data_IF_766943996019
#
_entry.id   IF_766943996019
#
_cell.length_a   1.000
_cell.length_b   1.000
_cell.length_c   1.000
_cell.angle_alpha   90.00
_cell.angle_beta   90.00
_cell.angle_gamma   90.00
#
_symmetry.space_group_name_H-M   'P 1'
#
loop_
_entity.id
_entity.type
_entity.pdbx_description
1 polymer ?
#
# COMPACT_ATOMS: atom_id res chain seq x y z
N UNK A 1 17.13 38.63 7.68
CA UNK A 1 15.70 39.36 6.61
C UNK A 1 15.93 38.80 5.50
N UNK A 2 14.87 37.47 5.73
CA UNK A 2 14.21 36.88 4.51
C UNK A 2 13.83 37.72 3.37
N UNK A 3 14.30 37.53 1.81
CA UNK A 3 13.82 38.52 0.92
C UNK A 3 12.27 38.03 0.61
N UNK A 4 11.01 39.06 0.16
CA UNK A 4 10.22 38.62 0.54
C UNK A 4 9.89 37.72 -1.06
N UNK A 5 9.36 36.54 -1.16
CA UNK A 5 9.28 35.74 -2.09
C UNK A 5 8.62 36.22 -3.05
N UNK A 6 8.16 36.10 -4.27
CA UNK A 6 7.90 36.91 -5.85
C UNK A 6 6.51 36.04 -5.57
N UNK A 7 5.51 36.54 -5.49
CA UNK A 7 4.17 35.79 -5.77
C UNK A 7 3.57 35.51 -7.19
N UNK A 8 3.24 34.46 -7.57
CA UNK A 8 2.03 34.35 -8.51
C UNK A 8 0.92 33.99 -8.26
N UNK A 9 -0.21 34.33 -9.77
CA UNK A 9 -1.55 33.44 -9.14
C UNK A 9 -1.58 32.04 -9.75
N UNK A 10 -2.38 31.13 -8.85
CA UNK A 10 -3.43 30.29 -9.30
C UNK A 10 -4.59 30.24 -9.23
N UNK A 11 -5.33 30.00 -10.55
CA UNK A 11 -6.84 29.87 -10.99
C UNK A 11 -6.98 28.43 -11.10
N UNK A 12 -8.06 28.09 -10.25
CA UNK A 12 -8.67 26.94 -10.02
C UNK A 12 -9.74 26.45 -10.59
N UNK A 13 -9.97 25.87 -12.10
CA UNK A 13 -11.36 26.21 -12.35
C UNK A 13 -11.73 24.16 -12.35
N UNK A 14 -12.86 24.07 -12.52
CA UNK A 14 -13.58 22.59 -11.80
C UNK A 14 -15.08 22.04 -12.65
N UNK A 15 -15.15 21.58 -13.67
CA UNK A 15 -16.83 21.15 -13.96
C UNK A 15 -16.89 21.40 -15.53
N UNK A 16 -17.60 20.09 -15.49
CA UNK A 16 -18.49 20.02 -17.05
C UNK A 16 -19.15 21.09 -17.98
N UNK A 17 -18.87 21.21 -18.97
CA UNK A 17 -19.34 22.58 -19.75
C UNK A 17 -20.75 22.48 -19.33
N UNK A 18 -21.13 21.61 -18.36
CA UNK A 18 -22.88 22.35 -18.24
C UNK A 18 -23.17 23.20 -17.07
N UNK A 19 -22.46 22.81 -16.20
CA UNK A 19 -22.17 23.38 -14.50
C UNK A 19 -21.28 24.05 -13.82
N UNK A 20 -21.48 25.20 -13.79
CA UNK A 20 -20.48 25.82 -13.27
C UNK A 20 -19.77 25.95 -11.72
N UNK A 21 -20.33 24.64 -10.73
CA UNK A 21 -19.24 24.27 -9.66
C UNK A 21 -19.45 22.81 -9.35
N UNK A 22 -17.98 21.93 -10.07
CA UNK A 22 -18.03 20.69 -10.08
C UNK A 22 -17.51 20.24 -8.49
N UNK A 23 -16.92 21.29 -7.89
CA UNK A 23 -15.96 20.64 -7.01
C UNK A 23 -16.58 20.71 -5.83
N UNK A 24 -16.27 20.61 -4.47
CA UNK A 24 -17.08 20.85 -2.92
C UNK A 24 -15.68 21.70 -2.54
N UNK A 25 -14.56 21.28 -2.53
CA UNK A 25 -13.28 21.57 -1.69
C UNK A 25 -12.34 21.06 -2.59
N UNK A 26 -10.96 22.89 -2.69
CA UNK A 26 -10.05 22.69 -3.40
C UNK A 26 -9.07 22.35 -1.98
N UNK A 27 -7.89 21.67 -1.90
CA UNK A 27 -6.62 21.93 -0.64
C UNK A 27 -5.84 21.87 -1.72
N UNK A 28 -4.34 23.17 -1.63
CA UNK A 28 -3.62 23.42 -2.31
C UNK A 28 -2.33 22.70 -1.10
N UNK A 29 -1.28 22.06 -1.85
CA UNK A 29 -0.06 21.85 -1.01
C UNK A 29 1.06 21.98 -1.46
N UNK A 30 2.29 22.74 -0.55
CA UNK A 30 3.47 22.70 -1.28
C UNK A 30 4.49 21.42 -1.73
N UNK A 31 5.91 21.35 -1.72
CA UNK A 31 6.37 20.69 -2.28
C UNK A 31 6.54 19.96 -1.07
N UNK A 32 6.88 20.09 0.52
CA UNK A 32 6.69 19.59 1.55
C UNK A 32 6.01 19.16 2.09
N UNK A 33 4.16 19.16 1.17
CA UNK A 33 2.78 18.51 1.31
C UNK A 33 2.27 19.40 2.37
N UNK A 34 2.69 20.18 3.08
CA UNK A 34 2.03 21.47 3.97
C UNK A 34 0.79 22.17 2.89
N UNK A 35 -0.07 21.86 3.76
CA UNK A 35 -1.65 22.45 3.41
C UNK A 35 -1.45 24.40 3.44
N UNK A 36 -1.21 25.00 2.22
CA UNK A 36 -0.87 25.90 2.03
C UNK A 36 -2.24 26.87 2.19
N UNK A 37 -3.20 26.66 1.16
CA UNK A 37 -4.37 26.78 1.19
C UNK A 37 -5.34 25.64 1.22
N UNK A 38 -6.47 26.07 1.37
CA UNK A 38 -8.08 25.36 1.41
C UNK A 38 -9.21 26.33 1.37
N UNK A 39 -9.74 26.14 0.16
CA UNK A 39 -10.97 26.69 -0.34
C UNK A 39 -12.26 26.10 -1.29
N UNK A 40 -13.34 27.15 -1.79
CA UNK A 40 -14.25 26.54 -2.81
C UNK A 40 -13.05 26.96 -3.96
N UNK A 41 -13.86 26.17 -5.01
CA UNK A 41 -12.95 25.81 -6.54
C UNK A 41 -13.48 27.58 -7.56
N UNK A 42 -12.69 27.91 -7.96
CA UNK A 42 -12.90 29.31 -9.40
C UNK A 42 -12.06 30.53 -8.11
N UNK A 43 -11.55 30.03 -6.98
CA UNK A 43 -11.24 31.17 -6.22
C UNK A 43 -9.30 31.59 -7.22
N UNK A 44 -9.10 32.16 -7.00
CA UNK A 44 -7.41 32.67 -7.29
C UNK A 44 -6.55 32.91 -5.99
N UNK A 45 -5.51 32.12 -5.89
CA UNK A 45 -4.73 31.67 -4.89
C UNK A 45 -3.03 32.60 -5.27
N UNK A 46 -3.34 33.74 -4.06
CA UNK A 46 -1.83 34.24 -4.12
C UNK A 46 -0.89 33.16 -3.79
N UNK A 47 0.21 32.57 -4.64
CA UNK A 47 1.33 31.84 -4.40
C UNK A 47 2.44 32.18 -4.66
N UNK A 48 3.37 32.03 -3.37
CA UNK A 48 4.95 31.99 -3.69
C UNK A 48 5.17 31.03 -5.10
N UNK A 49 6.54 31.84 -5.81
CA UNK A 49 6.58 30.97 -7.07
C UNK A 49 7.04 29.40 -6.42
N UNK A 50 6.97 28.36 -7.42
CA UNK A 50 7.03 26.69 -6.63
C UNK A 50 6.36 25.88 -7.46
N UNK A 51 6.78 24.55 -6.74
CA UNK A 51 5.76 23.06 -7.53
C UNK A 51 4.62 23.27 -6.04
N UNK A 52 3.09 22.76 -7.02
CA UNK A 52 2.20 22.76 -5.58
C UNK A 52 1.51 21.41 -6.12
N UNK A 53 0.88 20.93 -5.25
CA UNK A 53 0.09 19.81 -5.65
C UNK A 53 -0.99 20.32 -5.29
N UNK A 54 -2.21 20.02 -6.01
CA UNK A 54 -3.96 20.99 -5.91
C UNK A 54 -4.56 19.27 -6.13
N UNK A 55 -5.33 19.63 -4.80
CA UNK A 55 -6.76 17.99 -4.99
C UNK A 55 -7.88 19.11 -5.01
N UNK A 56 -8.61 17.88 -5.52
CA UNK A 56 -10.44 18.76 -5.27
C UNK A 56 -11.27 17.44 -5.37
N UNK A 57 -11.80 17.71 -4.66
CA UNK A 57 -13.18 16.30 -4.39
C UNK A 57 -14.25 17.03 -5.10
N UNK A 58 -15.10 16.12 -5.78
CA UNK A 58 -15.89 16.43 -7.04
C UNK A 58 -16.77 16.10 -5.70
N UNK A 59 -18.21 16.14 -6.18
CA UNK A 59 -19.80 16.02 -5.76
C UNK A 59 -19.62 14.62 -5.65
N UNK A 60 -19.25 13.78 -6.79
CA UNK A 60 -19.07 12.22 -6.28
C UNK A 60 -18.52 11.76 -5.14
N UNK A 61 -17.72 12.20 -4.60
CA UNK A 61 -16.67 11.74 -3.45
C UNK A 61 -15.27 11.43 -4.33
N UNK A 62 -15.31 11.54 -5.21
CA UNK A 62 -13.93 11.22 -6.04
C UNK A 62 -12.78 12.09 -6.21
N UNK A 63 -11.66 12.23 -5.36
CA UNK A 63 -10.71 12.63 -4.87
C UNK A 63 -9.31 12.95 -6.50
N UNK A 64 -9.33 14.51 -7.29
CA UNK A 64 -8.71 14.11 -8.03
C UNK A 64 -7.48 15.09 -7.58
N UNK A 65 -6.21 15.09 -8.23
CA UNK A 65 -5.57 15.32 -7.75
C UNK A 65 -4.32 15.96 -8.90
N UNK A 66 -3.67 16.74 -9.43
CA UNK A 66 -2.61 17.26 -9.81
C UNK A 66 -1.92 18.65 -10.38
N UNK A 67 -0.20 18.17 -10.33
CA UNK A 67 0.60 18.84 -9.47
C UNK A 67 0.81 20.41 -10.74
N UNK A 68 0.89 21.34 -10.24
CA UNK A 68 1.36 22.71 -11.11
C UNK A 68 2.16 23.41 -10.72
N UNK A 69 3.06 24.06 -11.39
CA UNK A 69 3.84 25.10 -11.22
C UNK A 69 3.23 26.36 -11.51
N UNK A 70 3.67 27.73 -10.11
CA UNK A 70 3.48 28.56 -10.12
C UNK A 70 4.98 29.54 -10.58
N UNK A 71 4.31 30.25 -11.24
CA UNK A 71 5.52 30.98 -11.89
C UNK A 71 5.48 32.54 -11.10
N UNK A 72 6.58 33.30 -10.86
CA UNK A 72 6.12 35.14 -10.23
C UNK A 72 5.85 35.72 -11.34
N UNK A 73 4.67 36.72 -11.07
CA UNK A 73 3.70 37.60 -11.54
C UNK A 73 3.22 36.63 -12.72
N UNK A 74 2.77 35.86 -13.05
CA UNK A 74 2.35 35.30 -13.59
C UNK A 74 0.92 34.12 -13.10
N UNK A 75 -0.27 34.31 -13.80
CA UNK A 75 -1.48 33.65 -12.73
C UNK A 75 -1.20 32.05 -14.10
N UNK A 76 -1.32 31.40 -13.35
CA UNK A 76 -1.63 29.75 -13.94
C UNK A 76 -2.70 29.34 -13.65
N UNK A 77 -3.58 28.63 -14.83
CA UNK A 77 -4.60 28.08 -15.13
C UNK A 77 -4.38 26.58 -14.85
N UNK A 78 -5.36 26.38 -13.60
CA UNK A 78 -5.59 24.75 -13.98
C UNK A 78 -7.04 24.01 -14.32
N UNK A 79 -7.04 23.29 -15.00
CA UNK A 79 -8.10 22.50 -15.59
C UNK A 79 -8.56 20.90 -15.29
N UNK A 80 -9.32 20.88 -13.57
CA UNK A 80 -9.42 19.45 -12.70
C UNK A 80 -10.73 19.21 -13.69
N UNK A 81 -10.81 18.15 -15.48
CA UNK A 81 -11.54 17.37 -16.04
C UNK A 81 -11.71 16.01 -15.10
N UNK A 82 -12.61 15.88 -14.67
CA UNK A 82 -13.27 14.64 -14.28
C UNK A 82 -13.37 13.41 -15.06
N UNK A 83 -12.42 12.32 -15.45
CA UNK A 83 -12.64 11.55 -16.16
C UNK A 83 -13.73 11.28 -17.31
N UNK A 84 -13.99 11.45 -18.13
CA UNK A 84 -14.90 10.82 -18.76
C UNK A 84 -15.51 9.71 -18.43
N UNK A 85 -16.46 9.60 -17.71
CA UNK A 85 -17.56 8.38 -17.17
C UNK A 85 -17.37 7.55 -18.57
N UNK A 86 -17.15 6.33 -18.78
CA UNK A 86 -17.64 5.31 -19.75
C UNK A 86 -18.27 5.39 -20.52
N UNK A 87 -19.09 6.01 -21.48
CA UNK A 87 -20.19 6.03 -22.46
C UNK A 87 -20.43 4.62 -22.96
N UNK A 88 -21.58 3.75 -22.62
CA UNK A 88 -21.95 2.45 -22.93
C UNK A 88 -21.48 2.69 -24.72
N UNK A 89 -21.00 2.30 -25.13
CA UNK A 89 -21.10 1.84 -27.01
C UNK A 89 -22.07 1.32 -27.33
N UNK A 90 -23.55 1.64 -27.56
CA UNK A 90 -24.24 0.75 -28.01
C UNK A 90 -23.57 0.14 -29.35
N UNK A 91 -23.31 -1.07 -29.44
CA UNK A 91 -23.19 -1.96 -30.68
C UNK A 91 -23.59 -1.82 -31.79
N UNK A 92 -23.69 -1.12 -32.73
CA UNK A 92 -23.74 -1.24 -34.29
C UNK A 92 -23.33 -1.96 -34.85
N UNK A 93 -23.87 -3.18 -35.32
CA UNK A 93 -24.00 -4.48 -36.26
C UNK A 93 -24.02 -3.58 -37.83
N UNK A 94 -22.61 -3.69 -38.41
CA UNK A 94 -22.50 -3.53 -39.63
C UNK A 94 -21.10 -4.27 -40.35
N UNK A 95 -21.58 -5.59 -40.76
CA UNK A 95 -21.13 -6.83 -41.58
C UNK A 95 -20.90 -6.36 -42.63
N UNK A 96 -19.24 -6.50 -43.15
CA UNK A 96 -18.45 -6.76 -44.47
C UNK A 96 -16.61 -6.07 -44.10
N UNK A 97 -15.87 -7.47 -43.66
CA UNK A 97 -15.31 -8.43 -45.28
C UNK A 97 -14.48 -7.50 -45.22
N UNK A 98 -12.39 -8.37 -44.84
CA UNK A 98 -11.52 -8.18 -45.41
C UNK A 98 -10.86 -7.15 -44.56
N UNK A 99 -9.97 -7.35 -43.90
CA UNK A 99 -8.69 -7.42 -43.34
C UNK A 99 -8.04 -8.67 -42.32
N UNK A 100 -7.07 -9.06 -43.03
CA UNK A 100 -6.04 -10.01 -42.58
C UNK A 100 -5.06 -8.80 -41.46
N UNK A 101 -5.08 -8.22 -40.67
CA UNK A 101 -4.45 -8.38 -39.59
C UNK A 101 -4.44 -9.25 -38.97
N UNK A 102 -2.92 -9.59 -39.24
CA UNK A 102 -2.00 -10.39 -38.39
C UNK A 102 -2.35 -9.51 -37.00
N UNK A 103 -2.59 -10.33 -36.34
CA UNK A 103 -2.57 -10.20 -34.70
C UNK A 103 -1.00 -10.22 -34.08
N UNK A 104 -0.99 -9.30 -34.16
CA UNK A 104 0.59 -8.75 -33.18
C UNK A 104 0.15 -9.11 -32.27
N UNK A 105 0.82 -9.86 -31.71
CA UNK A 105 0.41 -9.76 -30.11
C UNK A 105 0.89 -8.62 -29.10
N UNK A 106 -0.06 -8.09 -27.68
CA UNK A 106 0.55 -6.61 -27.35
C UNK A 106 1.95 -6.67 -27.23
N UNK A 107 2.70 -5.82 -27.02
CA UNK A 107 3.97 -6.09 -27.08
C UNK A 107 4.20 -6.88 -25.64
N UNK A 108 4.89 -7.49 -25.43
CA UNK A 108 5.45 -8.43 -24.25
C UNK A 108 5.92 -7.93 -23.07
N UNK A 109 6.10 -6.75 -22.80
CA UNK A 109 5.94 -5.58 -22.00
C UNK A 109 5.23 -5.02 -21.18
N UNK A 110 3.72 -5.10 -21.27
CA UNK A 110 2.36 -4.70 -20.51
C UNK A 110 2.33 -5.30 -19.16
N UNK A 111 2.08 -4.83 -18.35
CA UNK A 111 2.25 -6.14 -16.99
C UNK A 111 0.50 -6.23 -17.11
N UNK A 112 -0.02 -7.74 -16.78
CA UNK A 112 -1.29 -8.49 -16.48
C UNK A 112 -1.99 -8.38 -15.42
N UNK A 113 -2.79 -8.16 -14.71
CA UNK A 113 -3.23 -8.50 -13.54
C UNK A 113 -4.01 -10.01 -14.07
N UNK A 114 -3.87 -11.20 -12.99
CA UNK A 114 -3.82 -12.84 -14.05
C UNK A 114 -5.21 -13.13 -12.66
N UNK A 115 -5.20 -12.12 -11.26
CA UNK A 115 -6.62 -12.71 -10.60
C UNK A 115 -5.75 -12.60 -9.10
N UNK A 116 -6.51 -12.78 -8.02
CA UNK A 116 -6.24 -12.85 -6.70
C UNK A 116 -7.79 -12.51 -5.71
N UNK A 117 -7.38 -12.72 -4.27
CA UNK A 117 -8.94 -12.57 -4.07
C UNK A 117 -8.62 -11.75 -2.66
N UNK A 118 -9.68 -11.47 -2.02
CA UNK A 118 -10.27 -10.62 -0.99
C UNK A 118 -10.24 -9.24 -1.24
N UNK A 119 -10.11 -8.74 -2.89
CA UNK A 119 -10.55 -7.08 -3.34
C UNK A 119 -11.39 -7.18 -4.63
N UNK A 120 -11.92 -5.80 -4.91
CA UNK A 120 -12.15 -5.61 -6.29
C UNK A 120 -11.11 -4.17 -6.85
N UNK A 121 -10.92 -4.32 -7.97
CA UNK A 121 -9.68 -3.36 -8.86
C UNK A 121 -10.48 -2.28 -9.51
N UNK A 122 -9.87 -1.36 -9.92
CA UNK A 122 -10.31 -0.34 -10.81
C UNK A 122 -8.77 0.13 -11.71
N UNK A 123 -8.71 -0.03 -12.70
CA UNK A 123 -7.00 -0.17 -13.75
C UNK A 123 -7.17 1.68 -13.76
N UNK A 124 -6.19 1.88 -13.87
CA UNK A 124 -5.59 3.23 -13.88
C UNK A 124 -4.40 3.43 -15.07
N UNK A 125 -4.38 4.82 -15.11
CA UNK A 125 -3.11 4.87 -16.50
C UNK A 125 -1.82 4.30 -16.36
N UNK A 126 -1.27 4.32 -14.52
CA UNK A 126 -0.56 3.89 -14.23
C UNK A 126 -0.30 2.22 -13.79
N UNK A 127 -1.53 1.76 -13.41
CA UNK A 127 -1.40 0.34 -13.16
C UNK A 127 -2.90 0.29 -12.33
N UNK A 128 -2.87 -0.02 -11.16
CA UNK A 128 -4.12 -0.21 -10.47
C UNK A 128 -4.60 0.08 -8.93
N UNK A 129 -5.59 0.29 -8.75
CA UNK A 129 -6.08 0.71 -7.38
C UNK A 129 -6.90 -0.55 -7.04
N UNK A 130 -6.65 -1.13 -5.41
CA UNK A 130 -7.58 -2.68 -4.86
C UNK A 130 -8.21 -1.43 -4.02
N UNK A 131 -9.46 -2.23 -3.95
CA UNK A 131 -10.71 -1.96 -2.26
C UNK A 131 -10.70 -3.11 -2.11
N UNK A 132 -11.10 -3.56 -0.90
CA UNK A 132 -11.30 -4.57 0.32
C UNK A 132 -12.73 -4.67 0.02
N UNK A 133 -13.07 -6.53 -0.33
CA UNK A 133 -14.10 -6.83 -0.35
C UNK A 133 -13.97 -7.91 1.15
N UNK A 134 -14.06 -7.56 2.22
CA UNK A 134 -14.60 -8.11 3.31
C UNK A 134 -15.54 -9.40 3.23
N UNK A 135 -15.78 -10.60 4.10
CA UNK A 135 -14.79 -11.06 5.05
C UNK A 135 -13.70 -11.33 4.64
N UNK A 136 -12.59 -11.07 5.20
CA UNK A 136 -11.15 -11.53 5.49
C UNK A 136 -10.99 -13.10 5.62
N UNK A 137 -11.04 -14.19 5.04
CA UNK A 137 -10.38 -15.51 5.55
C UNK A 137 -8.34 -15.38 5.60
N UNK A 138 -7.64 -14.83 4.74
CA UNK A 138 -6.64 -14.74 4.49
C UNK A 138 -6.15 -13.11 3.87
N UNK A 139 -5.03 -13.50 3.96
CA UNK A 139 -4.42 -11.40 3.59
C UNK A 139 -4.63 -11.69 1.79
N UNK A 140 -5.19 -10.32 1.49
CA UNK A 140 -5.03 -10.60 0.05
C UNK A 140 -4.30 -10.31 -0.66
N UNK A 141 -4.18 -11.00 -1.73
CA UNK A 141 -3.08 -10.97 -2.71
C UNK A 141 -3.37 -11.00 -4.25
N UNK A 142 -2.59 -10.45 -4.55
CA UNK A 142 -2.60 -10.05 -6.13
C UNK A 142 -1.65 -10.95 -7.33
N UNK A 143 -2.07 -11.67 -8.17
CA UNK A 143 -1.38 -12.50 -9.22
C UNK A 143 -0.80 -11.71 -10.65
N UNK A 144 0.48 -11.32 -10.69
CA UNK A 144 0.81 -10.48 -11.70
C UNK A 144 1.64 -10.89 -12.75
N UNK A 145 1.77 -10.42 -13.94
CA UNK A 145 2.10 -11.52 -14.87
C UNK A 145 3.03 -10.28 -15.81
N UNK A 146 3.76 -11.14 -16.35
CA UNK A 146 4.83 -10.12 -17.53
C UNK A 146 5.79 -10.82 -18.17
N UNK A 147 5.44 -10.94 -19.64
CA UNK A 147 6.22 -12.14 -20.54
C UNK A 147 5.89 -13.93 -19.72
N UNK A 148 6.65 -14.69 -19.23
CA UNK A 148 6.80 -15.94 -18.55
C UNK A 148 6.88 -15.67 -17.10
N UNK A 149 7.09 -14.45 -16.89
CA UNK A 149 7.27 -14.27 -15.38
C UNK A 149 5.60 -13.90 -14.48
N UNK A 150 5.56 -14.26 -13.68
CA UNK A 150 4.63 -14.27 -12.28
C UNK A 150 5.43 -14.12 -11.18
N UNK A 151 4.37 -13.33 -10.35
CA UNK A 151 4.42 -12.35 -9.15
C UNK A 151 2.89 -12.45 -8.66
N UNK A 152 3.35 -13.18 -7.04
CA UNK A 152 2.45 -12.96 -5.71
C UNK A 152 2.69 -11.45 -5.07
N UNK A 153 1.71 -10.75 -5.21
CA UNK A 153 1.71 -9.76 -4.39
C UNK A 153 0.88 -9.52 -3.43
N UNK A 154 1.08 -9.26 -2.02
CA UNK A 154 0.15 -9.29 -0.58
C UNK A 154 -0.26 -7.78 -0.64
N UNK A 155 -1.31 -7.58 -0.32
CA UNK A 155 -2.02 -6.17 -0.46
C UNK A 155 -2.45 -5.41 0.65
N UNK A 156 -1.72 -4.47 1.50
CA UNK A 156 -2.04 -3.82 2.41
C UNK A 156 -3.84 -3.42 2.57
N UNK A 157 -4.82 -3.79 2.14
CA UNK A 157 -5.94 -3.51 2.23
C UNK A 157 -6.44 -3.18 3.84
N UNK A 158 -7.30 -2.17 3.84
CA UNK A 158 -7.49 -2.40 5.54
C UNK A 158 -9.22 -2.38 5.17
N UNK A 159 -9.52 -3.33 5.43
CA UNK A 159 -11.35 -3.46 5.83
C UNK A 159 -12.25 -2.86 6.72
N UNK A 160 -11.36 -2.14 7.60
CA UNK A 160 -12.45 -1.73 8.22
C UNK A 160 -12.23 0.07 8.20
N UNK A 161 -11.49 0.58 7.03
CA UNK A 161 -11.20 1.65 6.44
C UNK A 161 -12.70 2.00 5.57
N UNK A 162 -12.83 3.25 5.75
CA UNK A 162 -13.73 4.15 4.74
C UNK A 162 -13.03 4.07 3.15
N UNK A 163 -14.17 4.12 2.36
CA UNK A 163 -13.57 4.15 0.99
C UNK A 163 -11.59 4.08 0.65
N UNK A 164 -11.57 5.80 1.14
CA UNK A 164 -9.77 6.16 0.55
C UNK A 164 -9.05 5.54 1.37
N UNK A 165 -9.51 5.23 2.67
CA UNK A 165 -8.66 4.51 3.58
C UNK A 165 -8.31 3.38 3.40
N UNK A 166 -9.31 2.56 2.78
CA UNK A 166 -9.31 0.91 3.06
C UNK A 166 -8.68 0.61 1.76
N UNK A 167 -8.27 1.33 0.52
CA UNK A 167 -7.41 0.98 -0.79
C UNK A 167 -5.95 1.29 -1.02
N UNK A 168 -5.78 0.14 -1.58
CA UNK A 168 -4.35 0.73 -1.79
C UNK A 168 -3.62 0.74 -3.55
N UNK A 169 -2.62 1.36 -3.57
CA UNK A 169 -2.34 1.69 -5.39
C UNK A 169 -1.19 0.62 -5.66
N UNK A 170 -1.08 -0.05 -6.73
CA UNK A 170 0.00 -0.87 -7.12
C UNK A 170 0.09 -0.07 -8.60
N UNK A 171 1.49 0.40 -9.00
CA UNK A 171 1.79 1.35 -10.23
C UNK A 171 2.48 0.21 -10.64
N UNK A 172 2.86 0.37 -12.15
CA UNK A 172 3.85 -0.22 -12.91
C UNK A 172 5.14 0.59 -13.05
N UNK A 173 6.38 -0.07 -13.09
CA UNK A 173 7.71 0.60 -13.46
C UNK A 173 7.87 0.47 -15.16
N UNK A 174 7.98 1.67 -15.79
CA UNK A 174 8.61 1.64 -16.82
C UNK A 174 9.68 2.91 -16.87
N UNK A 175 10.50 2.25 -18.11
CA UNK A 175 10.92 0.77 -17.86
C UNK A 175 11.74 0.14 -17.05
N UNK A 176 10.75 -1.29 -16.59
CA UNK A 176 11.45 -1.63 -15.67
C UNK A 176 13.09 -1.85 -15.92
N UNK A 177 13.80 -2.09 -15.15
CA UNK A 177 15.39 -2.28 -15.87
C UNK A 177 15.87 -3.80 -16.21
N UNK A 178 14.51 -4.31 -15.99
CA UNK A 178 15.42 -6.25 -16.72
C UNK A 178 13.98 -7.10 -16.11
N UNK A 179 13.83 -8.33 -16.81
CA UNK A 179 12.62 -8.89 -16.76
C UNK A 179 12.64 -9.70 -15.14
N UNK A 180 13.42 -9.95 -14.74
CA UNK A 180 13.74 -9.88 -13.21
C UNK A 180 13.06 -9.16 -12.17
N UNK A 181 13.06 -7.89 -12.15
CA UNK A 181 12.47 -7.12 -11.09
C UNK A 181 11.34 -7.26 -11.02
N UNK A 182 10.71 -7.01 -9.74
CA UNK A 182 9.21 -6.87 -9.80
C UNK A 182 8.33 -5.73 -10.10
N UNK A 183 7.85 -5.64 -11.40
CA UNK A 183 7.66 -4.36 -11.96
C UNK A 183 6.69 -3.68 -11.85
N UNK A 184 6.68 -3.63 -10.44
CA UNK A 184 5.69 -2.90 -9.22
C UNK A 184 5.92 -2.08 -8.06
N UNK A 185 5.48 -1.00 -7.66
CA UNK A 185 5.33 -0.51 -6.81
C UNK A 185 4.05 -0.39 -5.66
N UNK A 186 4.07 -0.65 -4.79
CA UNK A 186 2.79 -0.36 -3.68
C UNK A 186 3.05 0.95 -3.50
N UNK A 187 1.63 1.64 -2.93
CA UNK A 187 1.09 3.00 -3.05
C UNK A 187 0.18 3.07 -1.47
N UNK A 188 -0.06 3.89 -1.11
CA UNK A 188 -0.69 4.25 0.28
C UNK A 188 -1.56 5.14 -0.30
N UNK A 189 -2.67 5.15 0.33
CA UNK A 189 -3.15 6.92 0.28
C UNK A 189 -2.75 7.73 0.77
N UNK A 190 -2.93 8.59 0.69
CA UNK A 190 -2.61 10.01 1.61
C UNK A 190 -3.47 9.99 3.04
N UNK A 191 -4.11 9.65 3.56
CA UNK A 191 -4.96 9.10 4.35
C UNK A 191 -3.90 8.05 5.33
N UNK A 192 -3.18 7.52 4.62
CA UNK A 192 -2.39 6.22 5.04
C UNK A 192 -0.50 7.02 5.31
N UNK A 193 -0.42 8.06 5.19
CA UNK A 193 0.51 8.47 4.89
C UNK A 193 1.73 8.30 6.17
N UNK A 194 1.52 8.13 7.37
CA UNK A 194 2.42 7.29 8.30
C UNK A 194 2.78 5.97 8.01
N UNK A 195 2.03 5.12 7.26
CA UNK A 195 2.45 3.98 6.77
C UNK A 195 3.47 3.96 5.17
N UNK A 196 3.35 5.09 4.36
CA UNK A 196 4.25 5.58 3.46
C UNK A 196 5.37 6.10 3.96
N UNK A 197 5.40 6.27 5.08
CA UNK A 197 6.43 7.19 5.53
C UNK A 197 7.63 5.96 6.32
N UNK A 198 6.87 4.75 7.13
CA UNK A 198 7.92 3.93 7.56
C UNK A 198 8.12 2.78 6.63
N UNK A 199 6.98 2.86 5.69
CA UNK A 199 7.44 1.62 4.50
C UNK A 199 8.62 2.16 3.23
N UNK A 200 8.31 3.51 3.42
CA UNK A 200 9.47 4.41 2.64
C UNK A 200 10.86 3.93 3.24
N UNK A 201 11.42 4.24 4.40
CA UNK A 201 12.35 4.24 5.94
C UNK A 201 12.69 2.67 5.24
N UNK A 202 11.92 1.77 5.98
CA UNK A 202 12.10 0.14 5.95
C UNK A 202 12.65 -0.08 4.47
N UNK A 203 12.09 0.24 3.48
CA UNK A 203 12.37 -0.05 2.12
C UNK A 203 13.96 0.62 1.53
N UNK A 204 14.52 1.98 2.18
CA UNK A 204 15.71 2.28 1.64
C UNK A 204 17.07 1.69 3.31
N UNK A 205 16.24 1.10 4.27
CA UNK A 205 16.67 0.72 5.57
C UNK A 205 17.54 1.93 6.56
N UNK A 206 16.54 2.92 6.07
CA UNK A 206 17.31 3.86 6.74
C UNK A 206 16.50 4.29 8.05
N UNK A 207 15.58 2.91 8.73
CA UNK A 207 14.93 2.81 10.23
C UNK A 207 16.06 2.98 11.06
N UNK A 208 15.95 4.26 11.95
CA UNK A 208 16.62 4.31 13.11
C UNK A 208 15.16 4.59 14.33
N UNK A 209 15.76 4.44 15.61
CA UNK A 209 15.54 4.73 17.11
C UNK A 209 15.12 5.92 17.03
N UNK A 210 14.84 6.88 15.81
CA UNK A 210 14.33 8.56 16.02
C UNK A 210 12.73 8.86 16.42
N UNK A 211 12.70 9.29 17.53
CA UNK A 211 11.31 9.60 19.03
C UNK A 211 10.50 9.23 17.48
N UNK A 212 10.15 9.81 16.24
CA UNK A 212 8.76 10.63 15.26
C UNK A 212 8.90 9.26 14.47
N UNK A 213 9.81 8.23 14.31
CA UNK A 213 9.39 6.59 13.71
C UNK A 213 8.82 6.02 15.29
N UNK A 214 9.47 5.72 15.54
CA UNK A 214 8.87 5.55 17.42
C UNK A 214 7.50 5.78 17.55
N UNK A 215 6.98 6.93 17.66
CA UNK A 215 5.52 7.56 18.18
C UNK A 215 4.49 6.98 17.19
N UNK A 216 5.27 7.14 15.37
CA UNK A 216 4.30 6.63 14.26
C UNK A 216 3.84 5.21 15.03
N UNK A 217 4.88 4.23 14.70
CA UNK A 217 4.87 3.00 14.76
C UNK A 217 3.58 2.65 15.89
N UNK A 218 3.62 3.26 16.93
CA UNK A 218 3.60 3.40 18.45
C UNK A 218 1.78 3.25 18.27
N UNK A 219 1.58 4.72 17.62
CA UNK A 219 0.48 4.94 16.91
C UNK A 219 -0.73 4.26 16.18
N UNK A 220 0.45 3.76 15.10
CA UNK A 220 -0.48 2.83 14.37
C UNK A 220 -0.62 1.30 14.72
N UNK A 221 0.05 0.72 15.94
CA UNK A 221 -0.70 -0.46 16.93
C UNK A 221 -1.59 -0.17 17.50
N UNK A 222 -1.17 0.62 18.29
CA UNK A 222 -2.20 1.36 19.39
C UNK A 222 -3.70 1.41 18.25
N UNK A 223 -3.46 1.89 17.21
CA UNK A 223 -4.97 1.89 16.64
C UNK A 223 -5.32 1.02 15.30
N UNK A 224 -5.08 -0.43 15.87
CA UNK A 224 -5.47 -1.52 15.32
C UNK A 224 -6.57 -2.17 14.85
N UNK A 225 -7.79 -1.42 15.65
CA UNK A 225 -8.93 -1.82 15.62
C UNK A 225 -9.62 -0.43 14.49
N UNK A 226 -9.07 0.83 13.70
CA UNK A 226 -9.04 1.12 12.54
C UNK A 226 -8.27 0.82 11.54
N UNK A 227 -7.52 0.38 11.48
CA UNK A 227 -6.10 -0.04 10.23
C UNK A 227 -5.07 -1.23 11.07
N UNK A 228 -6.23 -3.02 10.62
CA UNK A 228 -4.87 -3.50 11.24
C UNK A 228 -3.71 -3.97 10.41
N UNK A 229 -3.75 -3.50 9.23
CA UNK A 229 -2.21 -3.70 8.01
C UNK A 229 -1.34 -2.64 8.81
N UNK A 230 -2.09 -1.31 9.44
CA UNK A 230 -1.01 -0.54 9.90
C UNK A 230 -0.28 -0.95 10.93
N UNK A 231 -1.39 -1.13 11.88
CA UNK A 231 -0.64 -1.71 12.98
C UNK A 231 0.27 -3.05 12.73
N UNK A 232 0.01 -4.00 12.00
CA UNK A 232 0.83 -4.90 11.91
C UNK A 232 2.30 -4.31 11.25
N UNK A 233 2.38 -3.28 10.05
CA UNK A 233 3.38 -3.23 10.33
C UNK A 233 4.26 -2.15 11.21
N UNK A 234 3.22 -1.19 12.00
CA UNK A 234 3.87 -0.94 13.34
C UNK A 234 4.09 -1.58 14.08
N UNK A 235 3.79 -2.67 14.52
CA UNK A 235 4.28 -3.88 15.61
C UNK A 235 5.90 -4.39 14.96
N UNK A 236 5.99 -4.75 13.37
CA UNK A 236 6.85 -5.56 12.71
C UNK A 236 8.24 -4.58 13.18
N UNK A 237 7.60 -2.78 12.83
CA UNK A 237 8.84 -2.26 13.05
C UNK A 237 9.04 -1.87 14.35
N UNK A 238 8.26 -2.11 15.44
CA UNK A 238 8.59 -1.69 17.40
C UNK A 238 9.31 -2.96 17.62
N UNK A 239 9.23 -4.35 16.82
CA UNK A 239 10.20 -5.62 16.58
C UNK A 239 11.64 -5.16 16.38
N UNK A 240 12.22 -4.66 15.00
CA UNK A 240 12.84 -4.54 14.77
C UNK A 240 13.97 -3.33 15.35
N UNK A 241 13.41 -2.49 16.27
CA UNK A 241 13.53 -1.59 17.15
C UNK A 241 13.74 -2.06 18.67
N UNK A 242 13.48 -3.14 18.99
CA UNK A 242 13.33 -3.87 20.55
C UNK A 242 12.28 -3.26 21.39
N UNK A 243 11.24 -2.93 20.57
CA UNK A 243 10.59 -2.41 21.78
C UNK A 243 9.38 -2.59 21.61
N UNK A 244 8.86 -3.82 21.39
CA UNK A 244 7.40 -4.47 20.86
C UNK A 244 7.03 -5.09 22.21
N UNK A 245 7.97 -5.77 23.26
CA UNK A 245 8.04 -6.14 25.39
C UNK A 245 6.60 -5.15 25.72
N UNK A 246 6.83 -4.11 25.89
CA UNK A 246 6.05 -2.52 26.14
C UNK A 246 4.69 -2.78 26.05
N UNK A 247 4.67 -3.61 24.41
CA UNK A 247 2.72 -3.26 23.97
C UNK A 247 2.39 -4.74 23.86
N UNK A 248 2.74 -5.86 24.53
CA UNK A 248 2.04 -7.05 24.62
C UNK A 248 0.81 -7.13 24.57
N UNK A 249 -0.01 -6.75 25.16
CA UNK A 249 -1.28 -6.73 25.14
C UNK A 249 -1.73 -5.88 23.77
N UNK A 250 -1.42 -5.43 23.43
CA UNK A 250 -1.67 -4.71 21.62
C UNK A 250 -1.69 -5.62 20.99
N UNK A 251 -0.50 -6.35 21.02
CA UNK A 251 0.14 -7.29 19.70
C UNK A 251 -0.96 -8.76 19.83
N UNK A 252 -1.42 -8.66 21.06
CA UNK A 252 -2.58 -9.69 21.41
C UNK A 252 -3.52 -9.58 20.98
N UNK A 253 -3.98 -8.61 21.21
CA UNK A 253 -5.65 -8.09 20.31
C UNK A 253 -5.53 -7.69 19.37
N UNK A 254 -4.26 -7.50 18.62
CA UNK A 254 -4.47 -7.54 16.85
C UNK A 254 -4.22 -9.18 16.42
N UNK A 255 -3.64 -9.88 17.25
CA UNK A 255 -3.54 -11.44 16.85
C UNK A 255 -4.81 -11.95 16.61
N UNK A 256 -5.86 -12.05 17.95
CA UNK A 256 -7.12 -12.30 18.45
C UNK A 256 -7.87 -11.51 17.41
N UNK A 257 -8.01 -10.66 17.40
CA UNK A 257 -9.17 -9.17 16.52
C UNK A 257 -8.78 -9.67 14.95
N UNK A 258 -7.66 -10.37 14.38
CA UNK A 258 -7.51 -10.17 12.81
C UNK A 258 -7.08 -11.33 12.63
N UNK A 259 -7.81 -12.18 12.64
CA UNK A 259 -7.39 -13.61 12.14
C UNK A 259 -6.36 -14.07 11.29
N UNK A 260 -7.03 -13.26 10.46
CA UNK A 260 -6.78 -13.34 8.54
C UNK A 260 -5.34 -13.05 8.30
N UNK A 261 -4.81 -11.76 9.15
CA UNK A 261 -3.67 -10.98 9.03
C UNK A 261 -2.35 -11.59 9.76
N UNK A 262 -1.92 -12.60 9.24
CA UNK A 262 -1.01 -13.95 9.98
C UNK A 262 0.45 -12.75 10.40
N UNK A 263 0.66 -11.84 10.33
CA UNK A 263 1.51 -11.21 10.69
C UNK A 263 1.35 -11.26 12.06
N UNK A 264 0.44 -10.63 12.55
CA UNK A 264 -0.09 -10.48 14.34
C UNK A 264 0.16 -11.83 15.00
N UNK A 265 -0.16 -13.27 14.26
CA UNK A 265 0.47 -13.96 15.38
C UNK A 265 1.45 -14.18 15.71
N UNK A 266 2.10 -14.17 14.58
CA UNK A 266 3.54 -13.96 14.01
C UNK A 266 4.48 -13.00 15.31
N UNK A 267 3.89 -11.73 15.58
CA UNK A 267 4.02 -11.03 16.66
C UNK A 267 3.93 -11.50 17.64
N UNK A 268 3.05 -11.68 18.25
CA UNK A 268 2.45 -12.37 19.71
C UNK A 268 3.50 -13.88 19.59
N UNK A 269 3.94 -14.94 18.32
CA UNK A 269 4.88 -15.39 18.92
C UNK A 269 6.08 -15.38 19.09
N UNK A 270 6.33 -14.21 18.58
CA UNK A 270 7.81 -13.69 19.00
C UNK A 270 8.10 -13.44 20.09
N UNK A 271 6.98 -12.50 20.57
CA UNK A 271 6.77 -12.44 22.57
C UNK A 271 6.66 -13.29 23.18
N UNK A 272 5.76 -14.28 22.74
CA UNK A 272 5.80 -15.24 23.78
C UNK A 272 6.62 -17.13 23.48
N UNK A 273 7.61 -16.20 22.71
CA UNK A 273 8.94 -16.71 22.45
C UNK A 273 9.93 -17.29 23.90
N UNK A 274 10.21 -16.06 24.47
CA UNK A 274 10.94 -15.68 25.29
C UNK A 274 9.98 -15.51 27.12
N UNK A 275 8.68 -16.11 27.16
CA UNK A 275 8.02 -16.28 28.09
C UNK A 275 8.53 -17.07 29.07
N UNK A 276 8.74 -16.85 30.49
CA UNK A 276 9.25 -17.90 31.71
C UNK A 276 7.92 -19.02 31.93
N UNK A 277 6.89 -18.73 31.41
CA UNK A 277 6.03 -19.83 31.72
C UNK A 277 6.33 -20.71 30.52
N UNK A 278 6.21 -21.66 30.25
CA UNK A 278 6.31 -22.82 29.54
C UNK A 278 5.02 -23.17 28.56
N UNK A 279 3.74 -22.76 29.13
CA UNK A 279 2.74 -22.88 28.57
C UNK A 279 2.38 -21.33 28.10
N UNK A 280 3.00 -20.38 28.05
CA UNK A 280 2.54 -19.20 26.87
C UNK A 280 4.22 -19.55 25.99
N UNK A 281 4.89 -20.07 26.39
CA UNK A 281 6.23 -20.66 24.90
C UNK A 281 5.27 -21.74 24.53
N UNK A 282 4.63 -22.52 24.52
CA UNK A 282 3.86 -23.83 23.59
C UNK A 282 2.94 -23.23 22.64
N UNK A 283 2.49 -22.13 23.84
CA UNK A 283 1.01 -21.01 23.32
C UNK A 283 1.64 -20.70 21.84
N UNK A 284 2.55 -19.59 21.95
CA UNK A 284 3.33 -19.15 20.72
C UNK A 284 4.17 -20.02 19.67
N UNK A 285 4.56 -21.14 20.36
CA UNK A 285 5.24 -22.23 19.54
C UNK A 285 3.78 -22.45 18.10
N UNK A 286 2.77 -23.24 19.18
CA UNK A 286 1.50 -23.16 18.10
C UNK A 286 0.51 -22.23 17.14
N UNK A 287 1.19 -21.18 17.67
CA UNK A 287 0.35 -19.74 16.95
C UNK A 287 1.62 -19.81 15.51
N UNK A 288 3.20 -20.07 15.74
CA UNK A 288 3.91 -19.96 14.62
C UNK A 288 3.71 -20.83 14.03
N UNK A 289 3.14 -22.22 14.02
CA UNK A 289 3.24 -23.12 13.12
C UNK A 289 1.74 -23.14 12.20
N UNK A 290 0.63 -22.75 12.72
CA UNK A 290 -0.37 -22.51 12.37
C UNK A 290 0.07 -21.26 10.96
N UNK A 291 0.73 -20.23 11.38
CA UNK A 291 0.89 -18.69 10.76
C UNK A 291 1.68 -19.38 9.62
N UNK A 292 2.85 -20.13 9.58
CA UNK A 292 3.87 -20.73 8.85
C UNK A 292 2.97 -21.21 7.21
N UNK A 293 1.85 -21.88 8.07
CA UNK A 293 0.91 -21.79 6.81
C UNK A 293 0.35 -21.19 6.05
N UNK A 294 0.38 -20.22 5.86
CA UNK A 294 -0.37 -18.64 5.36
C UNK A 294 0.48 -18.11 5.09
N UNK A 295 0.09 -16.98 3.90
CA UNK A 295 1.03 -15.68 3.58
C UNK A 295 0.48 -14.76 4.41
N UNK A 296 2.20 -14.30 4.72
CA UNK A 296 2.02 -13.01 5.51
C UNK A 296 1.71 -12.04 4.41
N UNK A 297 1.40 -10.36 5.34
CA UNK A 297 1.49 -9.12 4.66
C UNK A 297 2.62 -8.77 4.33
N UNK A 298 3.79 -8.77 5.10
CA UNK A 298 4.75 -8.47 4.68
C UNK A 298 5.85 -9.24 4.89
N UNK A 299 7.07 -8.92 3.95
CA UNK A 299 8.40 -9.63 3.95
C UNK A 299 8.83 -9.75 5.31
N UNK A 300 9.03 -8.40 6.31
CA UNK A 300 9.65 -8.89 7.46
C UNK A 300 8.53 -9.76 8.44
N UNK A 301 7.45 -10.02 8.54
CA UNK A 301 6.55 -11.04 8.72
C UNK A 301 7.18 -12.39 8.23
N UNK A 302 7.22 -12.49 7.03
CA UNK A 302 8.21 -14.11 6.50
C UNK A 302 9.61 -14.05 7.19
N UNK A 303 10.14 -13.16 6.80
CA UNK A 303 11.35 -13.35 7.85
C UNK A 303 11.76 -13.45 9.02
N UNK A 304 10.84 -13.10 10.14
CA UNK A 304 10.44 -12.98 11.86
C UNK A 304 9.87 -14.32 11.95
N UNK A 305 8.96 -15.19 10.81
CA UNK A 305 8.54 -16.32 11.20
C UNK A 305 9.32 -17.53 10.90
N UNK A 306 10.17 -17.26 9.60
CA UNK A 306 11.55 -18.19 9.70
C UNK A 306 12.55 -18.23 10.84
N UNK A 307 13.05 -17.28 11.16
CA UNK A 307 13.96 -17.06 12.19
C UNK A 307 13.32 -17.50 13.36
N UNK A 308 12.44 -17.33 14.12
CA UNK A 308 11.10 -17.85 15.44
C UNK A 308 11.70 -19.66 14.70
N UNK A 309 11.10 -19.75 13.98
CA UNK A 309 11.16 -21.17 13.47
C UNK A 309 12.65 -22.30 13.95
N UNK A 310 13.24 -21.63 13.25
CA UNK A 310 14.92 -21.67 13.95
C UNK A 310 15.46 -21.96 15.21
N UNK A 311 14.93 -20.81 15.62
CA UNK A 311 15.57 -20.68 17.26
C UNK A 311 14.65 -20.53 17.95
N UNK A 312 13.95 -21.05 18.30
CA UNK A 312 12.83 -21.37 19.47
C UNK A 312 13.66 -22.11 20.38
N UNK A 313 13.33 -21.77 21.55
CA UNK A 313 14.01 -21.68 22.54
C UNK A 313 14.04 -23.48 23.36
N UNK A 314 12.73 -23.81 22.47
CA UNK A 314 12.46 -25.48 23.41
C UNK A 314 12.71 -26.41 22.25
N UNK A 315 13.38 -27.59 22.58
CA UNK A 315 13.38 -28.73 21.46
C UNK A 315 12.28 -29.26 21.37
N UNK A 316 11.11 -28.65 22.09
CA UNK A 316 9.47 -29.12 21.74
C UNK A 316 8.82 -29.17 19.96
N UNK A 317 8.20 -30.08 19.58
CA UNK A 317 8.06 -29.97 18.07
C UNK A 317 9.28 -29.81 17.05
N UNK A 318 10.00 -29.86 16.92
CA UNK A 318 11.82 -29.39 16.52
C UNK A 318 11.36 -30.39 14.81
N UNK A 319 10.78 -31.27 14.94
CA UNK A 319 10.17 -32.07 13.79
C UNK A 319 9.19 -31.41 12.87
N UNK A 320 8.11 -30.37 13.91
CA UNK A 320 7.26 -30.23 12.84
C UNK A 320 7.50 -28.30 12.63
N UNK A 321 8.58 -27.85 13.34
CA UNK A 321 9.57 -26.39 13.03
C UNK A 321 10.00 -26.49 11.80
N UNK A 322 11.05 -27.64 11.73
CA UNK A 322 11.91 -28.16 10.61
C UNK A 322 11.28 -28.22 9.39
N UNK A 323 9.95 -28.83 9.19
CA UNK A 323 8.93 -29.07 8.52
C UNK A 323 7.92 -28.17 7.51
N UNK A 324 7.88 -26.62 8.69
CA UNK A 324 7.17 -25.58 8.65
C UNK A 324 8.25 -24.56 8.19
N UNK A 325 10.01 -24.67 8.88
CA UNK A 325 10.56 -23.79 7.99
C UNK A 325 10.92 -24.34 6.56
N UNK A 326 10.79 -25.30 6.17
CA UNK A 326 11.07 -26.35 5.12
C UNK A 326 9.72 -25.50 4.09
N UNK A 327 8.88 -25.89 4.38
CA UNK A 327 7.37 -25.15 3.55
C UNK A 327 7.66 -23.80 3.31
N UNK A 328 8.39 -22.72 3.91
CA UNK A 328 8.50 -21.46 4.23
C UNK A 328 9.55 -21.44 2.60
N UNK A 329 10.70 -22.59 2.73
CA UNK A 329 11.61 -22.21 1.62
C UNK A 329 11.39 -21.69 0.59
N UNK A 330 10.62 -22.02 -0.41
CA UNK A 330 10.11 -21.92 -1.56
C UNK A 330 9.74 -20.12 -1.68
N UNK A 331 9.16 -19.78 -0.49
CA UNK A 331 8.50 -18.26 -0.43
C UNK A 331 9.66 -17.25 -0.06
N UNK A 332 10.88 -17.98 0.78
CA UNK A 332 11.86 -17.29 0.89
C UNK A 332 12.93 -16.93 0.00
N UNK A 333 13.10 -17.88 -1.42
CA UNK A 333 13.82 -18.11 -2.35
C UNK A 333 13.67 -16.82 -3.52
N UNK A 334 11.81 -16.83 -3.14
CA UNK A 334 11.74 -15.98 -4.57
C UNK A 334 11.03 -14.70 -3.84
N UNK A 335 10.91 -14.50 -2.82
CA UNK A 335 10.75 -12.99 -2.00
C UNK A 335 11.54 -11.68 -2.74
N UNK A 336 10.96 -11.15 -2.65
CA UNK A 336 11.90 -9.58 -3.20
C UNK A 336 11.83 -8.80 -1.81
N UNK A 337 12.78 -9.30 -0.98
CA UNK A 337 13.24 -8.66 0.01
C UNK A 337 13.26 -7.07 0.33
N UNK A 338 13.67 -6.51 -1.04
CA UNK A 338 13.61 -4.62 -1.38
C UNK A 338 12.42 -4.19 -1.02
N UNK A 339 11.01 -4.91 -0.92
CA UNK A 339 9.90 -4.39 -0.98
C UNK A 339 9.34 -4.70 1.07
N UNK A 340 8.62 -3.71 1.40
CA UNK A 340 8.07 -4.04 2.39
C UNK A 340 6.94 -5.07 2.53
N UNK A 341 6.31 -4.92 1.47
CA UNK A 341 4.99 -5.58 1.30
C UNK A 341 5.71 -7.13 0.81
N UNK A 342 4.88 -8.43 1.11
CA UNK A 342 5.71 -9.56 0.93
C UNK A 342 4.90 -10.17 -0.83
N UNK A 343 6.25 -9.53 -1.92
CA UNK A 343 6.36 -10.19 -3.09
C UNK A 343 7.53 -10.99 -2.85
N UNK A 344 6.20 -12.04 -3.80
CA UNK A 344 7.15 -13.50 -4.37
C UNK A 344 6.95 -13.87 -5.49
N UNK A 345 7.92 -14.33 -6.63
CA UNK A 345 7.91 -14.61 -7.71
C UNK A 345 7.37 -15.92 -7.85
N UNK A 346 6.58 -16.33 -8.54
CA UNK A 346 5.81 -17.47 -8.79
C UNK A 346 6.70 -18.65 -9.39
N UNK A 347 7.14 -19.72 -9.38
CA UNK A 347 8.27 -20.41 -10.22
C UNK A 347 7.40 -21.14 -11.59
#
# INVERSE_FOLDING_TARGET
MTKPRKEGGLVVSGGTASTMSGYAKITIRNDELAEVHSGPAGAEFALPEGLYSVEATAQSGEALSQLVRVEAGKTTQLALDEPASPQKRKRRRTSSADDRAEDAAPPAREVSLDGGEGWTSAQTVSGWIFSPTPPYSAVPSVLLSRGSARWEVSLPLNPEGFDENATCALETIDPAPVESVVPVVLRYPPSRATMGLISGQLERNTISSDTAVLDDAVSMLHSKMSDPTAAALGGLTLHRLGMLSERAEWVENLANGFPWLVDGRILLAALLRDDPDPADRARGLKLLLEASRERPMFADGLALALDLLNRWPDDVEQDARSTAAGALGPLIAYTNWSSVNLVTRVP
#
